data_IF_485432220235
#
_entry.id   IF_485432220235
#
_cell.length_a   1.000
_cell.length_b   1.000
_cell.length_c   1.000
_cell.angle_alpha   90.00
_cell.angle_beta   90.00
_cell.angle_gamma   90.00
#
_symmetry.space_group_name_H-M   'P 1'
#
loop_
_entity.id
_entity.type
_entity.pdbx_description
1 polymer ?
#
# COMPACT_ATOMS: atom_id res chain seq x y z
N UNK A 1 3.48 -7.89 10.84
CA UNK A 1 2.09 -7.81 9.72
C UNK A 1 2.38 -7.96 8.67
N UNK A 2 1.76 -7.91 7.22
CA UNK A 2 1.63 -7.76 6.15
C UNK A 2 0.34 -7.02 5.18
N UNK A 3 0.77 -6.36 4.85
CA UNK A 3 -0.56 -5.39 3.90
C UNK A 3 -0.30 -5.88 2.47
N UNK A 4 -1.26 -6.95 1.87
CA UNK A 4 -0.85 -6.96 0.44
C UNK A 4 -1.37 -6.39 -0.60
N UNK A 5 -1.38 -6.26 -1.51
CA UNK A 5 -1.68 -5.25 -2.58
C UNK A 5 -2.33 -6.00 -3.82
N UNK A 6 -2.87 -5.61 -4.22
CA UNK A 6 -3.22 -6.79 -5.61
C UNK A 6 -4.44 -5.79 -6.48
N UNK A 7 -4.09 -5.61 -7.95
CA UNK A 7 -4.32 -4.90 -8.93
C UNK A 7 -4.40 -5.71 -10.66
N UNK A 8 -5.49 -4.70 -11.09
CA UNK A 8 -5.44 -5.39 -12.42
C UNK A 8 -4.71 -4.79 -13.59
N UNK A 9 -3.91 -6.16 -14.53
CA UNK A 9 -3.62 -5.61 -15.57
C UNK A 9 -3.79 -4.18 -16.33
N UNK A 10 -3.27 -3.54 -16.39
CA UNK A 10 -3.64 -2.10 -17.43
C UNK A 10 -4.13 -2.81 -18.82
N UNK A 11 -4.78 -2.40 -19.42
CA UNK A 11 -4.81 -3.38 -20.83
C UNK A 11 -4.34 -2.36 -22.20
N UNK A 12 -3.56 -1.46 -21.61
CA UNK A 12 -2.25 -1.14 -22.83
C UNK A 12 -1.15 -1.68 -23.00
N UNK A 13 -0.86 -1.99 -24.28
CA UNK A 13 0.45 -3.22 -23.77
C UNK A 13 1.81 -2.60 -24.03
N UNK A 14 1.78 -1.59 -23.93
CA UNK A 14 3.31 -0.16 -23.09
C UNK A 14 3.39 -0.47 -21.79
N UNK A 15 2.33 -0.48 -21.49
CA UNK A 15 2.88 -0.50 -19.78
C UNK A 15 3.84 -1.18 -19.05
N UNK A 16 5.04 -0.77 -18.45
CA UNK A 16 6.59 -1.67 -18.44
C UNK A 16 6.36 -1.43 -16.73
N UNK A 17 5.69 -1.00 -16.61
CA UNK A 17 6.10 -1.17 -14.70
C UNK A 17 4.99 -0.36 -13.84
N UNK A 18 4.81 -0.81 -12.39
CA UNK A 18 3.91 0.16 -11.75
C UNK A 18 4.50 1.00 -10.77
N UNK A 19 4.27 1.62 -10.71
CA UNK A 19 4.69 2.23 -8.90
C UNK A 19 3.76 2.56 -8.13
N UNK A 20 4.43 2.09 -6.85
CA UNK A 20 3.15 2.11 -5.81
C UNK A 20 3.78 3.15 -4.59
N UNK A 21 2.73 4.01 -4.49
CA UNK A 21 2.68 5.12 -3.53
C UNK A 21 1.96 4.64 -2.06
N UNK A 22 2.86 5.13 -0.80
CA UNK A 22 2.18 4.71 0.18
C UNK A 22 2.25 5.97 1.01
N UNK A 23 1.48 6.21 2.02
CA UNK A 23 1.55 7.38 3.01
C UNK A 23 1.09 6.67 4.06
N UNK A 24 1.21 7.35 5.68
CA UNK A 24 0.47 7.04 6.67
C UNK A 24 -0.30 8.05 7.28
N UNK A 25 -1.75 7.84 7.80
CA UNK A 25 -2.49 8.68 8.21
C UNK A 25 -3.19 9.55 7.19
N UNK A 26 -2.57 9.49 6.21
CA UNK A 26 -3.69 10.17 4.71
C UNK A 26 -3.33 9.54 3.67
N UNK A 27 -3.94 9.92 2.67
CA UNK A 27 -4.03 9.38 1.36
C UNK A 27 -2.78 10.14 0.93
N UNK A 28 -1.83 9.15 -0.25
CA UNK A 28 -0.84 9.43 -0.85
C UNK A 28 -1.34 10.44 -2.10
N UNK A 29 -0.40 11.19 -2.62
CA UNK A 29 -0.02 11.87 -3.54
C UNK A 29 0.90 11.55 -4.29
N UNK A 30 0.67 11.70 -5.91
CA UNK A 30 2.11 11.26 -6.56
C UNK A 30 3.43 12.01 -6.87
N UNK A 31 3.87 12.44 -5.64
CA UNK A 31 5.00 12.63 -5.59
C UNK A 31 6.02 12.21 -4.61
N UNK A 32 7.27 12.12 -5.23
CA UNK A 32 9.19 11.12 -4.73
C UNK A 32 8.86 10.97 -3.32
N UNK A 33 8.21 11.85 -2.51
CA UNK A 33 8.05 11.65 -1.19
C UNK A 33 7.15 10.23 -0.85
N UNK A 34 6.42 9.76 -1.58
CA UNK A 34 5.57 8.91 -1.67
C UNK A 34 5.61 7.66 -1.88
N UNK A 35 6.47 7.69 -2.79
CA UNK A 35 6.86 6.56 -3.91
C UNK A 35 7.80 5.88 -3.06
N UNK A 36 6.69 4.40 -2.90
CA UNK A 36 7.32 3.54 -1.86
C UNK A 36 7.85 2.08 -2.84
N UNK A 37 7.58 2.32 -3.81
CA UNK A 37 8.07 1.13 -4.82
C UNK A 37 7.63 0.59 -5.90
N UNK A 38 8.54 0.04 -6.76
CA UNK A 38 8.14 -0.04 -8.30
C UNK A 38 8.21 -1.63 -8.55
N UNK A 39 7.31 -2.24 -9.63
CA UNK A 39 7.67 -3.45 -10.02
C UNK A 39 6.59 -3.53 -11.43
N UNK A 40 7.57 -4.78 -12.21
CA UNK A 40 7.42 -4.59 -13.33
C UNK A 40 6.16 -5.16 -13.96
N UNK A 41 5.74 -4.70 -15.09
CA UNK A 41 4.34 -4.99 -15.43
C UNK A 41 3.75 -6.27 -15.38
N UNK A 42 4.78 -7.33 -15.12
CA UNK A 42 4.18 -9.19 -14.93
C UNK A 42 3.80 -9.05 -13.63
N UNK A 43 4.18 -7.97 -12.58
CA UNK A 43 3.94 -8.54 -11.36
C UNK A 43 2.67 -7.11 -11.03
N UNK A 44 1.77 -8.36 -10.40
CA UNK A 44 0.18 -7.60 -10.05
C UNK A 44 -0.15 -7.97 -8.54
N UNK A 45 1.34 -7.78 -7.81
CA UNK A 45 0.83 -7.67 -6.35
C UNK A 45 1.91 -7.33 -5.58
N UNK A 46 1.83 -6.72 -4.54
CA UNK A 46 3.21 -6.39 -3.59
C UNK A 46 2.92 -6.32 -2.03
N UNK A 47 4.12 -7.40 -1.52
CA UNK A 47 3.45 -7.54 -0.43
C UNK A 47 4.13 -6.61 0.42
N UNK A 48 3.99 -5.67 1.71
CA UNK A 48 4.10 -4.23 2.46
C UNK A 48 4.04 -4.97 3.70
N UNK A 49 5.51 -5.13 4.10
CA UNK A 49 5.76 -6.02 5.76
C UNK A 49 5.89 -4.38 6.55
N UNK A 50 4.84 -4.02 7.22
CA UNK A 50 5.09 -2.97 8.93
C UNK A 50 4.89 -3.46 10.31
N UNK A 51 5.81 -2.83 10.87
CA UNK A 51 6.11 -3.23 12.08
C UNK A 51 6.00 -2.09 12.75
N UNK A 52 4.96 -1.23 12.74
CA UNK A 52 4.24 -0.09 13.19
C UNK A 52 2.99 0.26 13.43
N UNK A 53 2.22 0.43 14.21
CA UNK A 53 1.20 1.00 14.22
C UNK A 53 0.83 2.11 13.17
N UNK A 54 -0.47 2.10 12.48
CA UNK A 54 -0.81 3.06 11.85
C UNK A 54 -1.77 3.34 10.84
N UNK A 55 -2.55 3.87 10.03
CA UNK A 55 -3.52 3.71 9.07
C UNK A 55 -2.95 3.82 7.75
N UNK A 56 -2.39 2.88 6.87
CA UNK A 56 -1.87 2.65 5.53
C UNK A 56 -2.46 2.63 4.42
N UNK A 57 -1.68 4.06 3.90
CA UNK A 57 -2.62 3.96 2.44
C UNK A 57 -1.89 3.74 1.70
N UNK A 58 -2.49 3.85 0.43
CA UNK A 58 -1.72 3.21 -0.88
C UNK A 58 -2.53 3.66 -2.11
N UNK A 59 -1.38 4.00 -3.02
CA UNK A 59 -2.44 4.15 -4.33
C UNK A 59 -0.86 3.57 -4.93
N UNK A 60 -1.34 3.24 -7.04
CA UNK A 60 -0.71 2.91 -8.00
C UNK A 60 -0.64 3.72 -9.10
N UNK A 61 0.19 3.58 -10.25
CA UNK A 61 0.03 4.69 -10.84
C UNK A 61 0.46 3.49 -12.26
N UNK A 62 0.66 3.67 -13.20
CA UNK A 62 1.29 3.05 -14.67
C UNK A 62 2.06 3.66 -15.22
N UNK A 63 2.91 2.88 -15.72
CA UNK A 63 4.17 3.48 -16.38
C UNK A 63 4.39 3.38 -17.93
N UNK A 64 4.38 4.09 -18.83
CA UNK A 64 4.83 3.22 -19.92
C UNK A 64 6.16 3.43 -20.63
N UNK A 65 6.65 2.39 -21.95
CA UNK A 65 7.96 3.00 -22.44
C UNK A 65 8.44 4.08 -22.78
N UNK A 66 7.66 4.81 -23.11
CA UNK A 66 7.90 6.68 -23.00
C UNK A 66 7.87 7.49 -21.39
N UNK A 67 7.75 6.54 -20.04
CA UNK A 67 8.29 7.20 -19.01
C UNK A 67 7.00 7.82 -18.96
N UNK A 68 5.99 8.43 -19.23
CA UNK A 68 4.64 8.58 -18.75
C UNK A 68 4.10 7.63 -17.90
N UNK A 69 3.58 8.30 -16.74
CA UNK A 69 2.77 8.12 -15.36
C UNK A 69 1.45 8.35 -15.40
N UNK A 70 0.41 7.23 -15.48
CA UNK A 70 -0.95 7.29 -14.88
C UNK A 70 -1.50 8.79 -13.64
N UNK A 71 -2.43 8.80 -13.79
CA UNK A 71 -3.10 9.42 -12.44
C UNK A 71 -2.58 8.69 -11.48
N UNK A 72 -3.15 8.67 -10.58
CA UNK A 72 -3.04 7.56 -9.48
C UNK A 72 -4.20 7.26 -8.89
N UNK A 73 -4.37 5.82 -8.99
CA UNK A 73 -5.47 4.86 -8.61
C UNK A 73 -6.23 5.57 -7.18
N UNK A 74 -7.93 5.04 -7.84
CA UNK A 74 -8.44 4.79 -5.97
C UNK A 74 -7.67 4.70 -4.91
N UNK A 75 -7.67 5.44 -3.82
CA UNK A 75 -6.69 4.94 -3.17
C UNK A 75 -7.45 4.09 -2.07
N UNK A 76 -6.40 3.27 -1.25
CA UNK A 76 -7.29 1.41 -0.39
C UNK A 76 -5.97 1.82 0.81
N UNK A 77 -6.78 1.60 2.35
CA UNK A 77 -6.04 1.82 3.20
C UNK A 77 -6.18 0.43 4.23
N UNK A 78 -5.52 0.53 4.94
CA UNK A 78 -5.78 -0.92 6.33
C UNK A 78 -5.22 -0.29 7.49
N UNK A 79 -5.86 -0.06 8.67
CA UNK A 79 -5.34 0.11 9.67
C UNK A 79 -4.45 -1.32 10.33
N UNK A 80 -3.39 -0.90 10.76
CA UNK A 80 -2.75 -1.91 11.54
C UNK A 80 -2.28 -1.19 13.12
N UNK A 81 -2.75 -2.32 13.57
CA UNK A 81 -2.71 -1.80 15.56
C UNK A 81 -2.03 -3.36 16.03
N UNK A 82 -0.58 -3.19 16.25
CA UNK A 82 -0.05 -4.59 16.87
C UNK A 82 0.16 -3.89 18.59
N UNK A 83 -0.76 -3.55 18.84
CA UNK A 83 -0.71 -3.29 20.51
C UNK A 83 -1.72 -3.76 20.78
N UNK A 84 -0.91 -5.28 21.48
CA UNK A 84 -2.03 -5.90 22.45
C UNK A 84 -3.10 -5.39 23.32
N UNK A 85 -4.03 -5.75 23.56
CA UNK A 85 -4.93 -4.86 24.83
C UNK A 85 -4.62 -5.18 26.26
N UNK A 86 -4.58 -4.45 27.27
CA UNK A 86 -3.80 -4.57 28.78
C UNK A 86 -4.66 -5.71 29.22
N UNK A 87 -3.97 -6.43 30.34
CA UNK A 87 -4.51 -7.97 30.58
C UNK A 87 -6.08 -7.17 31.42
N UNK A 88 -7.13 -8.36 31.22
CA UNK A 88 -8.35 -7.64 32.88
C UNK A 88 -7.99 -7.40 33.80
N UNK A 89 -8.47 -6.89 34.24
CA UNK A 89 -8.74 -6.39 35.98
C UNK A 89 -9.70 -6.89 36.55
N UNK A 90 -9.05 -7.26 38.05
CA UNK A 90 -10.77 -7.54 39.27
C UNK A 90 -10.56 -8.98 38.66
N UNK A 91 -9.78 -10.16 38.51
CA UNK A 91 -10.37 -11.53 38.43
C UNK A 91 -10.28 -11.81 39.76
N UNK A 92 -10.90 -12.72 40.34
CA UNK A 92 -10.92 -13.40 41.46
C UNK A 92 -11.52 -14.76 41.41
N UNK A 93 -11.16 -15.65 42.19
CA UNK A 93 -11.37 -16.46 42.51
C UNK A 93 -12.80 -17.34 43.68
N UNK A 94 -13.69 -17.34 43.55
CA UNK A 94 -14.61 -17.75 43.82
C UNK A 94 -15.05 -18.72 45.22
#
# INVERSE_FOLDING_TARGET
>A
MTNTLTWNKNPEADVVKYNIYRSVGTAPTKVAANLFASVPSTVLTYVDTVTADGDYFYGITAVDTSNNESLLSATVHKVVDLVPPSPPTGLVVL
#
